data_IF_749370593914
#
_entry.id   IF_749370593914
#
_cell.length_a   1.000
_cell.length_b   1.000
_cell.length_c   1.000
_cell.angle_alpha   90.00
_cell.angle_beta   90.00
_cell.angle_gamma   90.00
#
_symmetry.space_group_name_H-M   'P 1'
#
loop_
_entity.id
_entity.type
_entity.pdbx_description
1 polymer ?
#
# COMPACT_ATOMS: atom_id res chain seq x y z
N UNK A 1 -58.78 77.30 -11.46
CA UNK A 1 -58.96 76.72 -10.54
C UNK A 1 -58.66 75.29 -11.85
N UNK A 2 -56.92 74.33 -11.53
CA UNK A 2 -56.91 73.30 -12.53
C UNK A 2 -57.40 72.09 -12.33
N UNK A 3 -57.27 71.39 -13.61
CA UNK A 3 -57.86 70.46 -14.67
C UNK A 3 -58.06 69.36 -14.28
N UNK A 4 -58.95 68.34 -14.34
CA UNK A 4 -58.55 67.11 -15.22
C UNK A 4 -57.76 66.13 -14.58
N UNK A 5 -58.70 64.88 -14.80
CA UNK A 5 -58.29 63.48 -15.45
C UNK A 5 -56.79 63.14 -14.77
N UNK A 6 -57.70 61.23 -14.03
CA UNK A 6 -57.53 60.12 -14.74
C UNK A 6 -56.07 59.38 -14.48
N UNK A 7 -56.47 58.33 -14.88
CA UNK A 7 -55.37 57.44 -14.92
C UNK A 7 -53.83 56.85 -14.38
N UNK A 8 -53.72 55.32 -14.02
CA UNK A 8 -52.40 54.53 -14.59
C UNK A 8 -51.22 54.69 -13.35
N UNK A 9 -50.54 53.03 -13.41
CA UNK A 9 -49.67 52.71 -13.76
C UNK A 9 -48.50 53.36 -12.40
N UNK A 10 -47.96 52.19 -11.79
CA UNK A 10 -46.79 52.83 -11.19
C UNK A 10 -46.25 51.44 -9.98
N UNK A 11 -46.31 50.19 -10.37
CA UNK A 11 -45.16 49.35 -10.52
C UNK A 11 -44.10 49.25 -9.46
N UNK A 12 -43.80 47.77 -8.81
CA UNK A 12 -42.46 47.48 -8.34
C UNK A 12 -43.03 47.39 -6.16
N UNK A 13 -43.46 46.18 -5.94
CA UNK A 13 -42.31 45.47 -5.47
C UNK A 13 -42.56 43.82 -4.78
N UNK A 14 -41.80 43.09 -4.55
CA UNK A 14 -40.88 42.17 -4.19
C UNK A 14 -42.37 41.11 -3.79
N UNK A 15 -41.97 39.60 -4.12
CA UNK A 15 -41.72 38.37 -3.54
C UNK A 15 -42.55 37.73 -2.65
N UNK A 16 -42.74 36.64 -3.79
CA UNK A 16 -43.37 35.38 -3.58
C UNK A 16 -42.56 34.41 -4.68
N UNK A 17 -41.50 34.08 -4.54
CA UNK A 17 -40.79 33.08 -5.53
C UNK A 17 -41.07 31.62 -5.17
N UNK A 18 -41.55 30.83 -6.56
CA UNK A 18 -42.48 29.43 -6.04
C UNK A 18 -40.70 28.21 -5.78
N UNK A 19 -40.63 27.81 -5.07
CA UNK A 19 -39.87 26.98 -5.07
C UNK A 19 -40.47 25.78 -5.27
N UNK A 20 -39.94 25.20 -6.77
CA UNK A 20 -39.70 24.36 -7.42
C UNK A 20 -38.89 23.94 -6.78
N UNK A 21 -39.13 22.30 -6.45
CA UNK A 21 -38.05 21.05 -5.91
C UNK A 21 -37.50 20.66 -7.09
N UNK A 22 -36.31 20.75 -8.19
CA UNK A 22 -35.77 20.24 -8.78
C UNK A 22 -34.81 18.75 -8.44
N UNK A 23 -35.58 17.21 -8.14
CA UNK A 23 -34.78 16.58 -8.18
C UNK A 23 -33.59 15.92 -9.20
N UNK A 24 -32.50 16.88 -9.00
CA UNK A 24 -31.25 16.47 -9.51
C UNK A 24 -30.70 15.18 -8.44
N UNK A 25 -31.24 14.39 -8.81
CA UNK A 25 -30.59 12.82 -8.19
C UNK A 25 -29.84 11.95 -9.53
N UNK A 26 -29.26 12.93 -10.26
CA UNK A 26 -28.35 11.80 -11.21
C UNK A 26 -27.13 12.00 -10.45
N UNK A 27 -26.77 10.51 -9.41
CA UNK A 27 -25.47 10.57 -8.90
C UNK A 27 -24.40 9.65 -9.81
N UNK A 28 -23.74 10.40 -10.69
CA UNK A 28 -22.64 10.03 -11.05
C UNK A 28 -22.09 9.69 -10.05
N UNK A 29 -21.81 8.86 -9.41
CA UNK A 29 -20.81 8.00 -8.63
C UNK A 29 -20.35 7.55 -9.62
N UNK A 30 -19.15 8.14 -10.13
CA UNK A 30 -18.11 7.19 -11.05
C UNK A 30 -17.55 6.29 -10.56
N UNK A 31 -18.03 5.14 -10.29
CA UNK A 31 -17.10 3.99 -9.98
C UNK A 31 -15.21 4.56 -10.42
N UNK A 32 -14.61 4.57 -10.38
CA UNK A 32 -13.56 4.53 -10.01
C UNK A 32 -13.06 2.88 -9.74
N UNK A 33 -13.30 2.28 -11.00
CA UNK A 33 -13.21 0.78 -11.54
C UNK A 33 -11.83 0.46 -10.64
N UNK A 34 -11.67 -0.03 -10.00
CA UNK A 34 -10.58 -0.13 -9.00
C UNK A 34 -10.69 -1.88 -10.02
N UNK A 35 -9.74 -1.50 -10.88
CA UNK A 35 -9.74 -2.93 -11.41
C UNK A 35 -9.31 -3.93 -10.58
N UNK A 36 -9.80 -4.98 -10.32
CA UNK A 36 -9.64 -5.91 -9.51
C UNK A 36 -8.29 -6.03 -9.62
N UNK A 37 -7.53 -6.04 -8.33
CA UNK A 37 -5.93 -6.55 -8.15
C UNK A 37 -6.00 -8.14 -8.74
N UNK A 38 -5.09 -7.78 -10.04
CA UNK A 38 -4.67 -9.22 -10.58
C UNK A 38 -4.32 -10.51 -9.19
N UNK A 39 -5.34 -11.09 -9.56
CA UNK A 39 -5.39 -12.72 -9.02
C UNK A 39 -4.06 -13.59 -9.84
N UNK A 40 -2.87 -13.06 -9.32
CA UNK A 40 -1.56 -13.96 -9.55
C UNK A 40 -1.80 -15.66 -8.86
N UNK A 41 -1.39 -16.25 -9.96
CA UNK A 41 -1.92 -17.73 -9.89
C UNK A 41 -0.70 -18.27 -8.63
N UNK A 42 -0.67 -18.49 -7.68
CA UNK A 42 -0.01 -19.45 -6.83
C UNK A 42 1.42 -19.87 -7.78
N UNK A 43 2.37 -19.80 -6.92
CA UNK A 43 3.59 -20.67 -7.26
C UNK A 43 3.45 -22.30 -7.77
N UNK A 44 4.57 -22.45 -8.72
CA UNK A 44 4.36 -23.81 -8.80
C UNK A 44 4.85 -24.97 -7.77
N UNK A 45 6.19 -23.88 -7.11
CA UNK A 45 6.51 -24.75 -5.84
C UNK A 45 6.86 -23.62 -5.25
N UNK A 46 6.69 -23.94 -3.55
CA UNK A 46 6.85 -22.77 -2.48
C UNK A 46 8.23 -22.12 -3.03
N UNK A 47 8.89 -21.20 -2.57
CA UNK A 47 10.22 -20.83 -2.41
C UNK A 47 11.10 -21.13 -1.51
N UNK A 48 12.20 -21.35 -1.82
CA UNK A 48 13.60 -22.41 -1.00
C UNK A 48 13.87 -20.68 -0.20
N UNK A 49 14.00 -19.38 -0.42
CA UNK A 49 14.82 -18.17 0.17
C UNK A 49 13.97 -16.96 -0.15
N UNK A 50 13.63 -16.18 0.67
CA UNK A 50 13.51 -15.11 0.53
C UNK A 50 14.16 -13.96 -0.48
N UNK A 51 15.06 -14.46 -0.91
CA UNK A 51 15.59 -13.96 -1.58
C UNK A 51 15.35 -14.42 -3.06
N UNK A 52 14.31 -15.25 -3.46
CA UNK A 52 14.21 -16.28 -4.78
C UNK A 52 13.73 -15.13 -5.55
N UNK A 53 12.90 -13.90 -5.36
CA UNK A 53 11.92 -13.63 -6.05
C UNK A 53 12.18 -11.86 -5.26
N UNK A 54 11.49 -11.05 -6.51
CA UNK A 54 11.14 -9.53 -5.66
C UNK A 54 9.95 -9.77 -5.31
N UNK A 55 9.11 -9.36 -3.97
CA UNK A 55 7.98 -9.57 -3.39
C UNK A 55 7.31 -8.31 -3.63
N UNK A 56 6.00 -8.55 -4.11
CA UNK A 56 4.94 -7.14 -3.94
C UNK A 56 3.79 -7.59 -3.02
N UNK A 57 3.66 -6.68 -2.30
CA UNK A 57 2.59 -6.59 -1.39
C UNK A 57 1.53 -6.38 -1.93
N UNK A 58 0.70 -7.27 -1.61
CA UNK A 58 -0.91 -7.57 -1.95
C UNK A 58 -1.64 -7.44 -0.56
N UNK A 59 -1.58 -7.89 0.53
CA UNK A 59 -2.36 -7.38 1.13
C UNK A 59 -1.61 -7.19 2.68
N UNK A 60 -2.47 -6.74 3.55
CA UNK A 60 -1.52 -6.20 5.06
C UNK A 60 -2.43 -5.48 5.82
N UNK A 61 -2.78 -5.94 7.57
CA UNK A 61 -3.67 -5.51 8.36
C UNK A 61 -3.04 -3.55 8.88
N UNK A 62 -1.47 -3.97 8.51
CA UNK A 62 -1.23 -2.14 8.91
C UNK A 62 -1.21 -0.91 7.98
N UNK A 63 -2.53 -0.37 9.51
CA UNK A 63 -3.32 0.85 8.73
C UNK A 63 -2.25 1.96 7.99
N UNK A 64 -0.61 1.86 8.62
CA UNK A 64 -0.41 3.04 7.83
C UNK A 64 -0.24 2.90 6.42
N UNK A 65 0.12 1.11 5.84
CA UNK A 65 0.44 0.80 4.76
C UNK A 65 -0.81 0.49 3.92
N UNK A 66 -2.18 0.22 4.15
CA UNK A 66 -2.99 0.18 3.51
C UNK A 66 -3.40 1.39 2.83
N UNK A 67 -3.57 2.31 2.69
CA UNK A 67 -3.71 3.73 1.76
C UNK A 67 -2.49 3.60 0.75
N UNK A 68 -1.42 2.90 0.76
CA UNK A 68 -0.67 2.79 -0.49
C UNK A 68 -0.50 1.83 -1.30
N UNK A 69 -1.26 0.59 -1.37
CA UNK A 69 -1.44 -0.77 -1.99
C UNK A 69 -3.19 -0.61 -2.94
N UNK A 70 -3.17 0.66 -3.59
CA UNK A 70 -3.94 0.57 -4.69
C UNK A 70 -3.63 -0.01 -5.85
N UNK A 71 -4.82 -0.04 -6.75
CA UNK A 71 -4.63 -0.80 -8.38
C UNK A 71 -3.91 -0.66 -8.91
N UNK A 72 -2.79 0.75 -8.63
CA UNK A 72 -1.75 0.68 -9.36
C UNK A 72 -1.06 1.78 -8.83
N UNK A 73 -1.01 1.51 -7.70
CA UNK A 73 0.42 1.58 -6.51
C UNK A 73 0.47 0.84 -5.79
N UNK A 74 1.39 -0.07 -5.44
CA UNK A 74 2.04 -0.66 -4.57
C UNK A 74 3.67 -0.59 -4.41
N UNK A 75 4.40 -1.61 -3.52
CA UNK A 75 4.96 -1.37 -2.77
C UNK A 75 5.80 -2.98 -3.14
N UNK A 76 7.10 -2.67 -3.90
CA UNK A 76 7.93 -4.09 -3.93
C UNK A 76 9.11 -4.19 -3.17
N UNK A 77 9.43 -4.79 -2.25
CA UNK A 77 10.86 -5.71 -1.47
C UNK A 77 11.69 -6.66 -2.25
N UNK A 78 12.35 -6.22 -2.31
CA UNK A 78 14.11 -7.07 -2.92
C UNK A 78 14.85 -7.59 -1.37
N UNK A 79 15.33 -8.76 -1.73
CA UNK A 79 16.34 -9.48 -0.65
C UNK A 79 17.45 -9.99 -1.31
N UNK A 80 18.63 -9.85 -1.06
CA UNK A 80 19.92 -10.18 -1.42
C UNK A 80 20.42 -11.34 -0.38
N UNK A 81 21.35 -11.76 -1.09
CA UNK A 81 22.36 -12.99 -0.15
C UNK A 81 22.91 -12.33 0.88
N UNK A 82 23.42 -10.85 0.49
CA UNK A 82 24.67 -10.22 1.23
C UNK A 82 23.72 -9.79 2.29
N UNK A 83 22.24 -9.70 2.69
CA UNK A 83 21.87 -9.29 3.91
C UNK A 83 21.40 -7.80 3.57
N UNK A 84 21.30 -7.44 2.36
CA UNK A 84 20.65 -6.13 2.02
C UNK A 84 19.17 -6.19 1.42
N UNK A 85 18.51 -5.08 1.46
CA UNK A 85 17.19 -5.24 0.53
C UNK A 85 16.92 -3.87 0.51
N UNK A 86 16.25 -3.97 -0.83
CA UNK A 86 15.38 -2.65 -1.32
C UNK A 86 13.85 -2.36 -1.35
N UNK A 87 13.34 -1.31 -0.91
CA UNK A 87 11.97 -1.09 -0.52
C UNK A 87 11.74 -0.12 -1.55
N UNK A 88 11.10 -0.36 -3.07
CA UNK A 88 10.68 0.01 -4.15
C UNK A 88 9.11 0.68 -4.19
N UNK A 89 8.93 1.71 -4.89
CA UNK A 89 7.44 2.06 -5.06
C UNK A 89 7.37 1.91 -6.77
N UNK A 90 6.28 1.28 -6.69
CA UNK A 90 5.38 1.47 -7.85
C UNK A 90 4.67 2.68 -7.95
N UNK A 91 4.33 3.75 -8.70
CA UNK A 91 3.32 4.56 -8.91
C UNK A 91 2.86 4.87 -10.65
N UNK A 92 1.91 4.32 -10.76
CA UNK A 92 1.30 4.42 -11.97
C UNK A 92 1.85 3.68 -13.30
N UNK A 93 1.40 2.31 -12.26
CA UNK A 93 2.71 1.18 -13.21
C UNK A 93 3.98 1.94 -13.73
N UNK A 94 4.39 2.62 -12.71
CA UNK A 94 6.11 3.12 -13.14
C UNK A 94 6.68 2.55 -11.95
N UNK A 95 7.93 1.82 -11.94
CA UNK A 95 8.40 1.46 -11.16
C UNK A 95 9.98 2.31 -10.91
N UNK A 96 9.82 2.31 -9.05
CA UNK A 96 11.26 3.07 -9.09
C UNK A 96 12.51 2.19 -9.48
N UNK A 97 13.35 3.45 -10.05
CA UNK A 97 14.69 2.60 -9.97
C UNK A 97 15.39 2.38 -8.93
N UNK A 98 16.64 1.45 -8.49
CA UNK A 98 17.00 0.51 -7.35
C UNK A 98 17.96 1.71 -6.90
N UNK A 99 18.20 2.72 -7.97
CA UNK A 99 18.93 3.27 -6.72
C UNK A 99 18.43 4.95 -6.39
N UNK A 100 17.11 5.23 -6.22
CA UNK A 100 16.24 6.06 -5.60
C UNK A 100 15.02 5.15 -4.56
N UNK A 101 15.56 3.64 -4.68
CA UNK A 101 14.93 2.94 -3.73
C UNK A 101 15.28 3.01 -1.77
N UNK A 102 14.43 3.21 -1.24
CA UNK A 102 14.82 3.02 0.25
C UNK A 102 15.56 1.47 0.22
N UNK A 103 16.81 1.72 0.98
CA UNK A 103 17.65 0.96 1.15
C UNK A 103 17.77 -0.04 2.22
N UNK A 104 17.47 -1.03 2.80
CA UNK A 104 17.48 -1.50 4.63
C UNK A 104 18.30 -2.82 4.80
N UNK A 105 18.68 -3.20 5.86
CA UNK A 105 19.49 -4.29 6.23
C UNK A 105 18.51 -5.39 6.53
N UNK A 106 18.43 -6.29 6.66
CA UNK A 106 17.80 -7.51 7.47
C UNK A 106 18.81 -8.95 7.64
N UNK A 107 18.23 -9.49 8.87
CA UNK A 107 19.22 -10.44 9.07
C UNK A 107 17.76 -11.64 9.52
N UNK A 108 18.62 -13.07 9.32
CA UNK A 108 17.82 -14.05 9.38
C UNK A 108 18.44 -14.96 10.48
N UNK A 109 17.35 -15.39 11.35
CA UNK A 109 18.17 -16.01 12.33
C UNK A 109 17.98 -17.76 11.60
N UNK A 110 18.97 -18.17 12.10
CA UNK A 110 19.16 -19.47 11.63
C UNK A 110 18.47 -20.61 12.68
N UNK A 111 17.40 -21.60 12.06
CA UNK A 111 16.52 -21.93 12.50
C UNK A 111 14.94 -21.63 13.57
N UNK A 112 15.33 -20.29 12.95
CA UNK A 112 13.84 -19.79 13.75
C UNK A 112 13.01 -19.22 12.99
N UNK A 113 13.12 -19.35 11.74
CA UNK A 113 12.14 -18.99 10.92
C UNK A 113 12.01 -16.96 10.64
N UNK A 114 13.14 -16.30 11.68
CA UNK A 114 12.79 -15.37 12.20
C UNK A 114 13.67 -14.41 11.24
N UNK A 115 13.09 -12.85 10.90
CA UNK A 115 13.41 -11.93 10.05
C UNK A 115 13.68 -10.56 10.77
N UNK A 116 15.15 -9.93 10.99
CA UNK A 116 14.60 -8.59 11.72
C UNK A 116 15.39 -7.83 10.78
N UNK A 117 14.61 -6.70 10.65
CA UNK A 117 14.56 -6.02 9.81
C UNK A 117 14.87 -3.88 10.56
N UNK A 118 16.04 -3.56 10.10
CA UNK A 118 16.31 -2.12 11.24
C UNK A 118 15.13 -1.17 10.66
N UNK A 119 14.25 -1.30 9.68
CA UNK A 119 13.04 -0.33 9.81
C UNK A 119 11.75 -1.46 9.26
N UNK A 120 10.27 -0.53 9.84
CA UNK A 120 9.07 -1.38 9.64
C UNK A 120 8.65 -1.18 8.45
N UNK A 121 8.73 -2.14 8.12
CA UNK A 121 8.13 -2.72 6.15
C UNK A 121 7.21 -1.91 6.30
N UNK A 122 7.27 -1.15 4.86
CA UNK A 122 6.49 -0.41 4.15
C UNK A 122 6.94 0.81 4.52
N UNK A 123 7.64 1.26 5.50
CA UNK A 123 8.17 3.12 5.77
C UNK A 123 9.90 3.01 4.67
N UNK A 124 10.18 4.03 5.14
CA UNK A 124 11.50 4.35 4.23
C UNK A 124 12.90 4.11 5.47
N UNK A 125 13.26 3.48 5.42
CA UNK A 125 14.39 3.52 6.60
C UNK A 125 15.52 4.97 6.34
N UNK A 126 15.50 5.08 7.99
CA UNK A 126 16.01 6.64 7.88
C UNK A 126 17.22 6.43 8.03
N UNK A 127 17.97 5.18 8.15
CA UNK A 127 19.43 4.54 8.51
C UNK A 127 19.33 3.32 8.38
N UNK A 128 20.67 2.39 7.62
CA UNK A 128 20.42 1.47 7.69
C UNK A 128 21.73 1.04 8.68
N UNK A 129 21.05 -0.14 9.05
CA UNK A 129 21.85 -0.52 10.77
C UNK A 129 22.89 -1.89 10.21
N UNK A 130 24.37 -1.86 10.58
CA UNK A 130 24.88 -3.31 10.13
C UNK A 130 24.77 -3.75 10.70
N UNK A 131 25.04 -5.35 9.79
CA UNK A 131 24.48 -6.43 9.71
C UNK A 131 24.42 -7.60 10.43
N UNK A 132 26.13 -7.04 11.53
CA UNK A 132 26.96 -7.25 12.91
C UNK A 132 25.93 -6.71 13.91
N UNK A 133 25.24 -5.65 13.85
CA UNK A 133 25.00 -5.10 14.60
C UNK A 133 23.61 -5.32 14.75
N UNK A 134 22.26 -5.56 13.99
CA UNK A 134 21.23 -5.96 12.97
C UNK A 134 21.18 -7.85 14.41
N UNK A 135 21.85 -8.26 13.81
CA UNK A 135 21.98 -9.75 14.08
C UNK A 135 21.88 -9.64 15.83
N UNK A 136 23.21 -8.98 16.24
CA UNK A 136 22.79 -8.77 17.68
C UNK A 136 21.70 -8.64 18.63
N UNK A 137 21.37 -7.36 17.89
CA UNK A 137 19.87 -6.91 18.56
C UNK A 137 18.99 -7.78 18.41
N UNK A 138 18.64 -8.41 17.43
CA UNK A 138 17.82 -9.44 16.74
C UNK A 138 17.37 -10.41 18.24
N UNK A 139 18.75 -11.01 18.22
CA UNK A 139 19.07 -12.15 19.36
C UNK A 139 19.06 -11.56 21.01
N UNK A 140 19.08 -10.29 20.85
CA UNK A 140 18.60 -9.91 22.40
C UNK A 140 16.88 -9.37 21.94
N UNK A 141 16.39 -9.57 21.24
CA UNK A 141 15.02 -9.04 21.50
C UNK A 141 15.23 -7.69 21.73
N UNK A 142 15.70 -6.58 20.76
CA UNK A 142 15.54 -5.99 21.15
C UNK A 142 14.64 -4.48 20.54
N UNK A 143 14.33 -3.61 20.91
CA UNK A 143 12.85 -2.63 20.67
C UNK A 143 13.60 -1.70 19.70
N UNK A 144 15.10 -1.50 19.12
CA UNK A 144 15.51 -0.61 18.15
C UNK A 144 15.65 -1.55 17.10
N UNK A 145 14.93 -2.97 16.41
CA UNK A 145 14.49 -3.57 15.43
C UNK A 145 13.28 -4.19 15.27
N UNK A 146 12.81 -4.14 13.93
CA UNK A 146 11.36 -5.15 13.75
C UNK A 146 11.58 -6.69 13.49
N UNK A 147 10.88 -7.34 14.22
CA UNK A 147 11.01 -8.31 13.86
C UNK A 147 9.91 -9.18 13.53
N UNK A 148 10.25 -10.22 13.04
CA UNK A 148 8.96 -10.68 11.52
C UNK A 148 9.19 -11.89 12.07
N UNK A 149 7.96 -13.30 11.95
CA UNK A 149 8.58 -14.25 11.65
C UNK A 149 8.08 -14.58 10.18
N UNK A 150 8.98 -15.45 9.54
CA UNK A 150 8.25 -15.53 8.46
C UNK A 150 7.83 -17.25 7.52
N UNK A 151 7.37 -16.68 6.65
CA UNK A 151 6.62 -17.99 6.36
C UNK A 151 6.84 -18.15 4.19
N UNK A 152 7.42 -19.03 3.61
CA UNK A 152 7.83 -19.13 2.20
C UNK A 152 6.18 -20.29 1.94
N UNK A 153 5.57 -20.09 1.24
CA UNK A 153 4.66 -20.88 0.75
C UNK A 153 4.18 -20.92 -1.06
N UNK A 154 4.11 -21.65 -1.64
CA UNK A 154 3.42 -21.23 -2.97
C UNK A 154 2.50 -20.14 -3.01
N UNK A 155 2.00 -19.59 -2.15
CA UNK A 155 1.30 -18.33 -2.13
C UNK A 155 2.16 -17.18 -2.00
N UNK A 156 3.74 -17.33 -1.76
CA UNK A 156 4.52 -15.87 -1.78
C UNK A 156 4.81 -16.43 -0.38
N UNK A 157 5.18 -14.90 0.37
CA UNK A 157 6.05 -15.05 1.06
C UNK A 157 4.95 -14.32 2.24
N UNK A 158 4.64 -14.94 3.54
CA UNK A 158 4.28 -13.80 4.40
C UNK A 158 5.11 -13.29 5.72
N UNK A 159 5.38 -12.08 6.00
CA UNK A 159 5.56 -11.76 7.37
C UNK A 159 4.60 -11.64 8.50
N UNK A 160 4.75 -12.27 9.46
CA UNK A 160 4.26 -11.95 10.81
C UNK A 160 4.71 -11.05 12.38
N UNK A 161 4.55 -9.62 12.04
CA UNK A 161 5.26 -9.37 13.08
C UNK A 161 5.35 -9.79 14.28
N UNK A 162 6.40 -10.23 15.75
CA UNK A 162 6.68 -10.27 16.68
C UNK A 162 7.02 -9.35 17.73
N UNK A 163 7.27 -9.24 18.24
CA UNK A 163 7.26 -8.37 19.59
C UNK A 163 8.72 -8.60 20.18
N UNK A 164 9.36 -8.54 21.20
CA UNK A 164 10.50 -8.55 21.82
C UNK A 164 10.99 -10.13 22.41
N UNK A 165 9.17 -10.60 22.90
CA UNK A 165 9.29 -11.76 23.45
C UNK A 165 8.84 -12.98 22.52
N UNK A 166 9.09 -12.95 21.49
CA UNK A 166 8.64 -13.77 20.04
C UNK A 166 7.05 -13.84 19.93
N UNK A 167 6.31 -12.89 20.77
CA UNK A 167 4.80 -13.21 20.63
C UNK A 167 4.52 -12.53 19.69
N UNK A 168 2.93 -12.93 18.54
CA UNK A 168 2.45 -12.07 17.22
C UNK A 168 2.11 -10.97 17.82
N UNK A 169 1.91 -9.97 17.49
CA UNK A 169 1.68 -8.63 17.81
C UNK A 169 0.16 -8.42 16.63
N UNK A 170 0.07 -9.03 15.81
CA UNK A 170 -1.46 -9.24 15.19
C UNK A 170 -1.16 -8.81 13.48
N UNK A 171 -0.09 -8.33 13.83
CA UNK A 171 0.25 -6.70 12.28
C UNK A 171 0.67 -8.20 11.18
N UNK A 172 0.68 -8.55 9.90
CA UNK A 172 1.03 -9.41 9.04
C UNK A 172 1.07 -8.33 7.73
N UNK A 173 1.67 -8.80 6.65
CA UNK A 173 2.34 -8.11 5.62
C UNK A 173 2.56 -9.38 4.56
N UNK A 174 1.29 -9.60 3.27
CA UNK A 174 1.69 -10.73 2.34
C UNK A 174 2.35 -10.53 1.06
N UNK A 175 2.61 -10.92 0.65
CA UNK A 175 3.41 -10.85 -0.67
C UNK A 175 3.18 -12.11 -1.75
N UNK A 176 2.92 -11.59 -2.87
CA UNK A 176 3.66 -12.69 -4.15
C UNK A 176 4.78 -12.16 -5.00
N UNK A 177 5.43 -12.79 -5.87
CA UNK A 177 6.25 -12.70 -6.39
C UNK A 177 6.66 -11.78 -7.61
N UNK A 178 7.07 -10.57 -7.34
CA UNK A 178 6.70 -9.74 -8.77
C UNK A 178 6.84 -9.86 -10.32
N UNK A 179 6.24 -9.80 -10.73
CA UNK A 179 6.41 -10.15 -12.61
C UNK A 179 6.42 -8.80 -13.80
N UNK A 180 6.58 -7.46 -12.87
CA UNK A 180 6.53 -6.54 -13.41
C UNK A 180 5.32 -5.81 -13.44
N UNK A 181 5.62 -4.31 -13.86
CA UNK A 181 4.33 -3.52 -13.41
C UNK A 181 3.20 -3.93 -14.96
N UNK A 182 1.99 -4.09 -14.65
CA UNK A 182 0.79 -4.76 -15.53
C UNK A 182 0.34 -3.66 -15.88
N UNK A 183 -0.03 -3.69 -17.77
CA UNK A 183 -0.69 -2.26 -17.85
C UNK A 183 -2.13 -3.05 -17.49
N UNK A 184 -2.93 -1.45 -16.88
CA UNK A 184 -4.55 -2.17 -17.14
C UNK A 184 -5.17 -2.04 -18.59
N UNK A 185 -4.29 -2.14 -19.45
CA UNK A 185 -5.05 -2.70 -21.28
C UNK A 185 -5.24 -4.29 -21.49
N UNK A 186 -4.19 -4.67 -20.52
CA UNK A 186 -3.53 -5.72 -20.54
C UNK A 186 -4.45 -7.50 -20.22
N UNK A 187 -5.52 -6.82 -18.81
CA UNK A 187 -6.01 -7.48 -17.88
C UNK A 187 -7.69 -7.66 -17.77
N UNK A 188 -8.34 -7.36 -19.06
CA UNK A 188 -9.65 -7.47 -19.18
C UNK A 188 -10.06 -8.72 -19.65
N UNK A 189 -8.78 -9.82 -20.19
CA UNK A 189 -9.36 -11.28 -20.81
C UNK A 189 -8.87 -12.13 -20.20
N UNK A 190 -9.16 -12.25 -19.31
CA UNK A 190 -9.59 -13.85 -18.33
C UNK A 190 -10.23 -14.10 -17.83
#
# INVERSE_FOLDING_TARGET
MITQELEQQGVNNMRTVRIQLILVGLTLLGSVGCGKKLFQSSLQQAPDSVTQYEWRLIATNDRQLQSWNLCYDFIVSKFSAQYEGLLKKVSGNVMQEDEKAAKFTYFVQQNRQVMCIDYRLGTAPTQATSVANLATLCEKGSTAVYRYKYELSRDGLTLYEINTSGNFTGVYYHYVDFRGALNPDQECNL
#
